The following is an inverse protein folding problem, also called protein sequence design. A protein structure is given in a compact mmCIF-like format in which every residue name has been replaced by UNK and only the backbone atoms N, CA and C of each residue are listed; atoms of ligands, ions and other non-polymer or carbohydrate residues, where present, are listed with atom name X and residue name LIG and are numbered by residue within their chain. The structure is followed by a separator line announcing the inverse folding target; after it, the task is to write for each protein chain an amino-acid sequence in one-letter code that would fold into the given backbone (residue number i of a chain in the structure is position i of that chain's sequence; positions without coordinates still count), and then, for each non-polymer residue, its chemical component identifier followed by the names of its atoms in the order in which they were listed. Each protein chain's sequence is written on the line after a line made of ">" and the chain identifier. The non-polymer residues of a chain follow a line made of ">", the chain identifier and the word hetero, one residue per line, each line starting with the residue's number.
data_IF_953480125134
#
_entry.id   IF_953480125134
#
_cell.length_a   1.000
_cell.length_b   1.000
_cell.length_c   1.000
_cell.angle_alpha   90.00
_cell.angle_beta   90.00
_cell.angle_gamma   90.00
#
_symmetry.space_group_name_H-M   'P 1'
#
loop_
_entity.id
_entity.type
_entity.pdbx_description
1 polymer ?
#
# COMPACT_ATOMS: atom_id res chain seq x y z
N UNK A 1 8.72 5.13 10.63
CA UNK A 1 7.72 3.85 11.12
C UNK A 1 8.15 2.49 11.31
N UNK A 2 8.71 1.21 10.34
CA UNK A 2 9.11 0.41 10.80
C UNK A 2 10.59 0.25 12.19
N UNK A 3 10.72 1.78 11.85
CA UNK A 3 11.90 2.32 12.95
C UNK A 3 11.32 2.43 14.33
N UNK A 4 9.99 2.98 14.59
CA UNK A 4 9.33 3.42 15.43
C UNK A 4 8.50 2.33 16.36
N UNK A 5 8.04 1.65 15.83
CA UNK A 5 6.94 0.29 16.14
C UNK A 5 7.63 -1.18 15.58
N UNK A 6 7.93 -0.74 16.89
CA UNK A 6 8.78 -2.23 17.17
C UNK A 6 8.47 -2.78 18.78
N UNK A 7 8.88 -3.74 19.14
CA UNK A 7 8.77 -4.52 20.78
C UNK A 7 9.96 -3.46 21.71
N UNK A 8 11.42 -3.13 21.13
CA UNK A 8 11.62 -2.54 21.82
C UNK A 8 11.92 -0.83 22.19
N UNK A 9 10.59 -0.17 21.09
CA UNK A 9 10.69 1.00 20.76
C UNK A 9 8.97 1.61 21.90
N UNK A 10 8.40 0.25 22.12
CA UNK A 10 6.88 0.39 22.91
C UNK A 10 7.57 0.48 24.37
N UNK A 11 8.74 -0.65 24.77
CA UNK A 11 9.14 -0.73 25.86
C UNK A 11 9.89 0.75 26.21
N UNK A 12 10.50 1.04 25.64
CA UNK A 12 11.12 2.51 26.37
C UNK A 12 9.35 3.56 26.45
N UNK A 13 9.17 3.53 25.57
CA UNK A 13 7.46 4.15 25.89
C UNK A 13 6.66 3.40 27.15
N UNK A 14 6.94 2.56 27.79
CA UNK A 14 5.71 1.64 28.73
C UNK A 14 4.84 1.34 27.93
N UNK A 15 4.08 0.76 26.93
CA UNK A 15 3.16 0.86 25.98
C UNK A 15 3.47 -0.73 25.38
N UNK A 16 2.39 -1.84 25.25
CA UNK A 16 2.06 -2.94 24.87
C UNK A 16 2.16 -2.77 23.74
N UNK A 17 3.50 -3.81 23.02
CA UNK A 17 3.07 -3.69 21.44
C UNK A 17 2.29 -4.10 20.82
N UNK A 18 1.93 -4.85 21.48
CA UNK A 18 0.98 -6.34 20.74
C UNK A 18 -0.73 -5.41 20.29
N UNK A 19 -0.93 -4.65 21.33
CA UNK A 19 -1.76 -3.49 21.32
C UNK A 19 -1.99 -2.86 20.00
N UNK A 20 -0.45 -1.90 19.81
CA UNK A 20 -0.09 -1.14 18.77
C UNK A 20 -0.72 -2.21 17.68
N UNK A 21 0.44 -3.13 17.90
CA UNK A 21 0.23 -3.69 16.16
C UNK A 21 -1.27 -4.22 15.85
N UNK A 22 -1.76 -4.25 16.61
CA UNK A 22 -3.53 -5.38 16.52
C UNK A 22 -4.20 -3.85 15.83
N UNK A 23 -3.86 -2.92 16.44
CA UNK A 23 -4.62 -1.72 16.02
C UNK A 23 -4.13 -1.23 14.78
N UNK A 24 -2.77 -1.25 14.73
CA UNK A 24 -2.24 -0.70 13.05
C UNK A 24 -2.77 -1.36 12.24
N UNK A 25 -2.83 -3.17 12.54
CA UNK A 25 -3.03 -3.49 11.30
C UNK A 25 -4.91 -3.56 11.03
N UNK A 26 -6.14 -3.50 12.22
CA UNK A 26 -7.12 -2.77 11.71
C UNK A 26 -6.93 -1.67 11.24
N UNK A 27 -6.42 -0.68 11.46
CA UNK A 27 -6.14 0.74 10.97
C UNK A 27 -5.51 0.70 9.60
N UNK A 28 -4.86 -0.34 9.54
CA UNK A 28 -4.38 -0.43 7.48
C UNK A 28 -5.39 -1.16 6.83
N UNK A 29 -6.45 -2.31 7.09
CA UNK A 29 -7.34 -2.65 6.70
C UNK A 29 -8.13 -1.53 6.65
N UNK A 30 -8.27 -0.81 7.41
CA UNK A 30 -10.03 0.25 7.19
C UNK A 30 -9.14 1.24 6.23
N UNK A 31 -7.97 1.70 6.22
CA UNK A 31 -7.22 2.60 5.23
C UNK A 31 -7.72 2.14 3.97
N UNK A 32 -7.18 0.78 3.63
CA UNK A 32 -7.21 -0.33 2.05
C UNK A 32 -8.69 -0.24 1.86
N UNK A 33 -9.78 -0.42 2.83
CA UNK A 33 -10.92 -0.76 2.64
C UNK A 33 -11.62 1.04 2.19
N UNK A 34 -10.84 2.08 3.02
CA UNK A 34 -11.58 3.54 2.46
C UNK A 34 -10.91 4.09 1.33
N UNK A 35 -9.88 3.41 0.86
CA UNK A 35 -9.28 3.79 -0.82
C UNK A 35 -9.78 3.03 -1.54
N UNK A 36 -10.44 1.92 -1.14
CA UNK A 36 -11.32 1.02 -2.19
C UNK A 36 -12.39 1.63 -2.89
N UNK A 37 -13.26 2.24 -1.28
CA UNK A 37 -14.29 2.54 -1.69
C UNK A 37 -14.24 3.47 -2.47
N UNK A 38 -13.25 4.62 -2.18
CA UNK A 38 -13.39 5.84 -2.75
C UNK A 38 -13.30 5.88 -3.82
N UNK A 39 -12.30 4.52 -4.23
CA UNK A 39 -12.07 4.10 -5.91
C UNK A 39 -13.29 4.33 -6.64
N UNK A 40 -14.32 3.24 -6.15
CA UNK A 40 -15.51 2.56 -6.48
C UNK A 40 -16.32 3.73 -6.76
N UNK A 41 -16.71 4.95 -6.09
CA UNK A 41 -17.18 5.96 -6.10
C UNK A 41 -17.07 6.69 -7.14
N UNK A 42 -15.84 6.68 -7.15
CA UNK A 42 -15.30 7.13 -8.71
C UNK A 42 -15.24 7.00 -9.89
N UNK A 43 -15.49 5.27 -9.97
CA UNK A 43 -15.52 4.69 -11.01
C UNK A 43 -17.19 4.34 -11.25
N UNK A 44 -17.59 4.75 -10.20
CA UNK A 44 -19.47 4.61 -10.88
C UNK A 44 -19.91 4.95 -11.55
N UNK A 45 -19.77 6.78 -11.78
CA UNK A 45 -20.26 7.38 -13.03
C UNK A 45 -19.27 6.86 -14.35
N UNK A 46 -18.33 6.13 -14.80
CA UNK A 46 -17.64 5.61 -15.70
C UNK A 46 -18.00 4.07 -15.85
N UNK A 47 -18.33 3.57 -15.05
CA UNK A 47 -18.88 2.56 -15.20
C UNK A 47 -20.72 2.85 -16.20
N UNK A 48 -21.32 3.81 -15.73
CA UNK A 48 -22.15 4.15 -16.13
C UNK A 48 -22.54 4.70 -17.93
N UNK A 49 -21.11 4.63 -18.62
CA UNK A 49 -20.63 5.06 -20.08
C UNK A 49 -19.56 4.31 -20.33
N UNK A 50 -18.57 3.44 -20.08
CA UNK A 50 -17.80 2.66 -20.76
C UNK A 50 -17.99 1.29 -20.63
N UNK A 51 -17.87 0.82 -21.62
CA UNK A 51 -18.54 -0.78 -21.99
C UNK A 51 -17.35 -1.65 -21.97
N UNK A 52 -17.50 -2.64 -21.28
CA UNK A 52 -16.40 -3.64 -21.06
C UNK A 52 -14.63 -3.74 -21.66
N UNK A 53 -15.07 -3.64 -23.08
CA UNK A 53 -13.82 -3.19 -24.12
C UNK A 53 -13.49 -1.95 -23.53
N UNK A 54 -13.67 -0.77 -23.56
CA UNK A 54 -13.05 0.21 -22.91
C UNK A 54 -12.34 -0.02 -21.38
N UNK A 55 -13.30 -0.33 -20.56
CA UNK A 55 -12.78 -0.24 -18.98
C UNK A 55 -11.39 -1.31 -19.08
N UNK A 56 -11.33 -2.18 -19.72
CA UNK A 56 -10.04 -3.17 -20.11
C UNK A 56 -9.24 -2.45 -20.89
N UNK A 57 -9.63 -1.76 -22.05
CA UNK A 57 -8.48 -0.69 -22.49
C UNK A 57 -7.90 0.09 -21.79
N UNK A 58 -8.40 1.09 -20.60
CA UNK A 58 -8.18 1.81 -19.40
C UNK A 58 -7.34 1.26 -18.74
N UNK A 59 -7.54 -0.14 -18.28
CA UNK A 59 -7.07 -0.43 -17.58
C UNK A 59 -5.40 -1.11 -18.07
N UNK A 60 -5.34 -1.67 -18.83
CA UNK A 60 -3.92 -2.07 -19.72
C UNK A 60 -3.51 -0.93 -20.26
N UNK A 61 -4.19 0.34 -20.82
CA UNK A 61 -3.28 1.43 -20.63
C UNK A 61 -2.32 2.23 -19.21
N UNK A 62 -3.39 2.07 -18.07
CA UNK A 62 -2.70 2.41 -16.93
C UNK A 62 -1.72 1.05 -17.09
N UNK A 63 -1.92 -0.11 -16.66
CA UNK A 63 -1.01 -1.28 -16.33
C UNK A 63 -0.01 -0.65 -17.26
N UNK A 64 0.36 -0.37 -18.44
CA UNK A 64 1.69 -0.44 -19.35
C UNK A 64 1.81 1.35 -19.21
N UNK A 65 1.23 2.38 -18.73
CA UNK A 65 2.24 3.82 -18.28
C UNK A 65 2.56 3.51 -16.89
N UNK A 66 1.81 2.39 -16.02
CA UNK A 66 2.81 2.43 -14.90
C UNK A 66 3.74 1.24 -14.48
N UNK A 67 3.96 0.49 -15.63
CA UNK A 67 4.94 -0.57 -15.85
C UNK A 67 6.16 0.40 -16.55
N UNK A 68 5.98 1.34 -17.49
CA UNK A 68 6.61 1.80 -17.95
C UNK A 68 7.79 2.69 -16.94
N UNK A 69 6.60 3.44 -15.99
CA UNK A 69 7.13 4.33 -15.29
C UNK A 69 8.31 3.54 -14.53
N UNK A 70 7.57 2.08 -13.88
CA UNK A 70 8.27 1.88 -12.64
C UNK A 70 9.80 1.22 -13.34
N UNK A 71 9.97 0.89 -14.67
CA UNK A 71 10.69 0.63 -15.54
C UNK A 71 12.04 1.68 -15.57
N UNK A 72 11.60 2.81 -16.30
CA UNK A 72 11.88 4.02 -16.72
C UNK A 72 12.18 5.01 -15.64
N UNK A 73 11.55 4.76 -14.50
CA UNK A 73 11.46 6.39 -13.48
C UNK A 73 13.24 6.64 -13.24
N UNK A 74 14.29 5.61 -13.23
CA UNK A 74 15.64 4.97 -12.40
C UNK A 74 15.91 6.27 -11.01
N UNK A 75 14.31 6.67 -10.45
CA UNK A 75 14.38 7.25 -9.20
C UNK A 75 13.78 8.22 -9.24
N UNK A 76 13.11 8.81 -10.68
CA UNK A 76 11.82 10.15 -10.60
C UNK A 76 11.00 9.55 -9.94
N UNK A 77 10.69 10.87 -8.83
CA UNK A 77 9.37 10.92 -7.82
C UNK A 77 8.05 10.73 -8.61
N UNK A 78 7.01 9.65 -8.36
CA UNK A 78 5.69 9.71 -8.67
C UNK A 78 5.26 10.67 -7.89
N UNK A 79 3.71 11.02 -8.72
CA UNK A 79 3.06 12.10 -8.36
C UNK A 79 2.44 11.91 -6.87
N UNK A 80 3.10 12.48 -5.41
CA UNK A 80 2.84 12.02 -3.99
C UNK A 80 2.85 12.87 -3.23
N UNK A 81 2.17 12.67 -1.95
CA UNK A 81 2.29 13.34 -0.82
C UNK A 81 3.83 13.17 -0.16
N UNK A 82 4.54 13.90 -0.20
CA UNK A 82 6.17 13.86 0.40
C UNK A 82 6.36 13.94 2.17
N UNK A 83 5.52 13.46 2.65
CA UNK A 83 5.05 13.20 4.01
C UNK A 83 5.30 11.85 4.12
N UNK A 84 5.75 11.68 5.91
CA UNK A 84 5.59 10.59 6.41
C UNK A 84 4.26 11.27 7.69
N UNK A 85 4.36 9.91 8.10
CA UNK A 85 2.98 10.07 9.23
C UNK A 85 3.62 10.53 10.89
N UNK A 86 2.96 11.43 11.12
CA UNK A 86 3.18 12.77 11.93
C UNK A 86 4.21 11.62 13.48
N UNK A 87 5.38 11.68 13.39
CA UNK A 87 6.40 11.06 14.76
C UNK A 87 5.36 11.94 16.16
N UNK A 88 5.21 12.81 16.05
CA UNK A 88 5.00 13.27 17.37
C UNK A 88 3.53 12.57 18.25
N UNK A 89 2.71 12.03 17.05
CA UNK A 89 2.13 10.97 17.48
C UNK A 89 2.06 9.95 19.07
N UNK A 90 4.16 9.98 18.17
CA UNK A 90 4.33 8.70 19.23
C UNK A 90 4.52 9.02 20.71
N UNK A 91 4.49 10.08 21.02
CA UNK A 91 4.67 10.96 22.10
C UNK A 91 3.01 11.36 22.64
N UNK A 92 2.69 12.12 22.37
CA UNK A 92 0.91 12.60 22.41
C UNK A 92 0.11 11.47 22.60
N UNK A 93 0.25 10.62 21.74
CA UNK A 93 -0.74 9.63 22.05
C UNK A 93 -0.86 8.17 22.65
N UNK A 94 -1.67 7.52 22.85
CA UNK A 94 -1.72 5.80 23.43
C UNK A 94 -1.30 5.26 22.38
N UNK A 95 -1.02 3.77 22.28
CA UNK A 95 -0.27 3.18 21.92
C UNK A 95 -0.98 2.76 20.45
N UNK A 96 -2.25 2.54 20.52
CA UNK A 96 -3.45 1.86 19.45
C UNK A 96 -3.98 3.30 19.27
N UNK A 97 -3.79 4.06 19.77
CA UNK A 97 -4.31 5.43 18.78
C UNK A 97 -3.62 5.45 17.87
N UNK A 98 -2.04 6.00 18.01
CA UNK A 98 -1.21 6.08 16.48
C UNK A 98 -0.94 4.88 16.16
N UNK A 99 -1.20 3.85 16.46
CA UNK A 99 -1.05 2.40 15.95
C UNK A 99 -2.25 2.49 14.80
N UNK A 100 -3.23 3.06 15.27
CA UNK A 100 -4.83 3.01 14.49
C UNK A 100 -4.56 4.09 13.54
N UNK A 101 -4.31 5.22 13.77
CA UNK A 101 -3.83 6.48 12.78
C UNK A 101 -2.82 6.07 11.87
N UNK A 102 -1.44 5.40 12.34
CA UNK A 102 -0.70 5.14 11.29
C UNK A 102 -1.03 3.99 10.33
N UNK A 103 -1.94 2.94 10.60
CA UNK A 103 -2.24 2.21 10.25
C UNK A 103 -3.06 2.80 9.18
N UNK A 104 -4.28 3.64 9.39
CA UNK A 104 -5.13 4.67 8.11
C UNK A 104 -4.19 5.10 7.22
N UNK A 105 -3.26 5.83 7.78
CA UNK A 105 -2.27 6.45 6.47
C UNK A 105 -1.65 5.83 5.76
N UNK A 106 -1.00 4.40 6.27
CA UNK A 106 0.14 3.64 5.46
C UNK A 106 -1.16 2.86 4.34
N UNK A 107 -1.97 2.09 5.04
CA UNK A 107 -3.16 1.32 4.16
C UNK A 107 -4.00 1.76 3.41
N UNK A 108 -4.12 3.12 3.25
CA UNK A 108 -4.79 4.05 2.20
C UNK A 108 -3.70 4.36 1.20
N UNK A 109 -2.74 4.25 1.88
CA UNK A 109 -1.48 4.45 0.55
C UNK A 109 -0.79 5.48 -0.16
N UNK A 110 -1.94 6.38 -0.29
CA UNK A 110 -2.26 7.80 -0.83
C UNK A 110 -1.87 9.01 -0.20
N UNK A 111 -1.58 8.41 1.64
CA UNK A 111 -1.81 9.74 2.39
C UNK A 111 -0.23 10.02 3.18
N UNK A 112 0.62 9.14 2.61
CA UNK A 112 2.18 9.05 2.44
C UNK A 112 2.82 8.71 0.88
N UNK A 113 3.92 8.95 0.77
CA UNK A 113 4.97 8.77 0.04
C UNK A 113 4.76 7.02 -0.98
N UNK A 114 4.67 7.57 -2.48
CA UNK A 114 4.41 6.60 -3.08
C UNK A 114 5.37 6.33 -4.01
N UNK A 115 5.94 4.81 -4.00
CA UNK A 115 7.34 4.54 -4.21
C UNK A 115 7.18 3.57 -5.92
N UNK A 116 5.83 3.20 -5.73
CA UNK A 116 5.52 2.45 -7.32
C UNK A 116 4.19 2.96 -7.61
N UNK A 117 4.25 2.77 -9.21
CA UNK A 117 3.07 3.27 -9.74
C UNK A 117 1.81 2.02 -9.98
N UNK A 118 2.47 1.37 -9.26
CA UNK A 118 1.66 -0.29 -8.73
C UNK A 118 -0.34 0.80 -7.94
N UNK A 119 0.58 1.53 -6.83
CA UNK A 119 -0.69 1.68 -6.16
C UNK A 119 -1.73 2.64 -7.12
N UNK A 120 -1.41 3.57 -8.11
CA UNK A 120 -2.07 4.56 -9.31
C UNK A 120 -3.29 3.11 -10.23
N UNK A 121 -2.83 2.34 -10.59
CA UNK A 121 -2.93 0.95 -11.05
C UNK A 121 -4.28 0.46 -10.34
N UNK A 122 -3.81 -0.02 -9.10
CA UNK A 122 -4.34 -0.51 -8.16
C UNK A 122 -6.12 -0.11 -7.88
N UNK A 123 -5.86 1.48 -7.93
CA UNK A 123 -6.83 2.39 -7.63
C UNK A 123 -8.08 2.23 -9.09
N UNK A 124 -6.90 2.63 -10.48
CA UNK A 124 -7.78 2.10 -11.61
C UNK A 124 -8.68 0.39 -11.60
N UNK A 125 -7.75 -0.16 -11.13
CA UNK A 125 -8.71 -1.67 -11.24
C UNK A 125 -9.81 -1.86 -10.58
N UNK A 126 -9.98 -1.03 -9.44
CA UNK A 126 -10.58 -1.12 -8.03
C UNK A 126 -11.85 -0.16 -8.73
N UNK A 127 -11.35 1.32 -9.33
CA UNK A 127 -12.43 2.07 -9.86
C UNK A 127 -13.10 1.13 -10.91
N UNK A 128 -12.83 0.40 -12.05
CA UNK A 128 -13.36 0.32 -13.09
C UNK A 128 -13.93 -1.67 -12.71
N UNK A 129 -13.57 -2.00 -11.62
CA UNK A 129 -14.16 -3.06 -11.12
C UNK A 129 -15.46 -3.04 -10.37
N UNK A 130 -16.02 -2.11 -9.99
CA UNK A 130 -16.99 -2.01 -8.83
C UNK A 130 -17.05 -2.58 -7.64
N UNK A 131 -17.76 -2.02 -6.88
CA UNK A 131 -17.58 -2.03 -5.28
C UNK A 131 -17.02 -3.52 -4.66
N UNK A 132 -17.43 -4.72 -5.21
CA UNK A 132 -17.25 -6.01 -4.54
C UNK A 132 -15.90 -5.82 -4.60
N UNK A 133 -14.86 -6.07 -5.94
CA UNK A 133 -13.68 -5.90 -6.38
C UNK A 133 -12.86 -4.57 -5.91
N UNK A 134 -13.15 -3.84 -5.55
CA UNK A 134 -12.27 -2.30 -5.37
C UNK A 134 -12.39 -2.41 -3.50
N UNK A 135 -13.39 -3.45 -2.60
CA UNK A 135 -13.59 -3.50 -1.29
C UNK A 135 -12.25 -5.04 -1.27
N UNK A 136 -12.34 -5.84 -1.87
CA UNK A 136 -11.45 -7.33 -2.13
C UNK A 136 -10.08 -6.59 -2.30
N UNK A 137 -9.76 -5.69 -3.41
CA UNK A 137 -8.53 -5.30 -3.83
C UNK A 137 -8.06 -4.16 -2.76
N UNK A 138 -8.55 -2.96 -1.90
CA UNK A 138 -8.77 -2.05 -1.31
C UNK A 138 -7.84 -2.73 0.14
N UNK A 139 -8.89 -3.74 0.79
CA UNK A 139 -8.78 -4.88 2.31
C UNK A 139 -7.23 -5.22 2.09
N UNK A 140 -7.19 -6.14 0.90
CA UNK A 140 -5.91 -7.15 0.42
C UNK A 140 -5.10 -6.08 0.61
N UNK A 141 -4.72 -4.90 0.04
CA UNK A 141 -3.92 -3.75 -0.17
C UNK A 141 -3.66 -3.45 1.01
N UNK A 142 -4.52 -3.00 2.27
CA UNK A 142 -4.28 -2.78 3.53
C UNK A 142 -3.43 -4.00 4.39
N UNK A 143 -4.17 -4.74 4.25
CA UNK A 143 -4.40 -6.11 5.17
C UNK A 143 -2.04 -6.67 4.91
N UNK A 144 -2.17 -6.53 3.39
CA UNK A 144 -0.81 -6.92 2.97
C UNK A 144 0.63 -6.09 3.67
N UNK A 145 0.19 -4.78 3.25
CA UNK A 145 0.81 -3.57 4.02
C UNK A 145 1.17 -3.51 5.54
N UNK A 146 -0.23 -3.65 5.93
CA UNK A 146 -0.14 -3.76 7.78
C UNK A 146 0.28 -4.68 8.48
N UNK A 147 0.63 -6.26 7.54
CA UNK A 147 1.28 -7.28 7.83
C UNK A 147 2.82 -7.30 8.28
N UNK A 148 3.09 -6.29 7.61
CA UNK A 148 4.74 -6.25 7.48
C UNK A 148 5.24 -5.98 8.59
N UNK A 149 4.39 -4.74 9.17
CA UNK A 149 4.73 -4.81 11.04
C UNK A 149 5.12 -6.19 12.04
N UNK A 150 4.64 -7.49 11.48
CA UNK A 150 4.90 -8.14 11.96
C UNK A 150 5.99 -9.00 11.85
N UNK A 151 7.02 -8.58 11.10
CA UNK A 151 8.50 -8.59 10.66
C UNK A 151 9.47 -7.76 12.12
N UNK A 152 8.75 -6.95 12.45
CA UNK A 152 9.33 -6.15 13.81
C UNK A 152 9.26 -7.10 15.17
N UNK A 153 8.46 -7.76 15.21
CA UNK A 153 8.11 -8.86 16.17
C UNK A 153 9.69 -9.13 17.16
N UNK A 154 10.42 -9.28 16.34
CA UNK A 154 11.51 -9.85 17.02
C UNK A 154 12.77 -9.03 17.47
N UNK A 155 12.39 -7.57 17.48
CA UNK A 155 13.82 -6.50 17.87
C UNK A 155 13.41 -6.10 19.04
N UNK A 156 13.81 -6.42 19.65
CA UNK A 156 14.33 -6.75 21.12
C UNK A 156 15.88 -5.54 21.53
N UNK A 157 16.65 -5.46 20.75
CA UNK A 157 18.18 -4.14 20.64
C UNK A 157 18.42 -3.85 19.44
N UNK A 158 19.08 -2.57 19.80
CA UNK A 158 19.25 -1.72 18.67
C UNK A 158 20.77 -2.19 17.78
N UNK A 159 20.97 -3.24 17.69
CA UNK A 159 21.53 -4.33 16.57
C UNK A 159 21.12 -4.77 15.69
N UNK A 160 19.90 -5.53 16.48
CA UNK A 160 18.92 -6.36 15.46
C UNK A 160 17.81 -5.37 14.79
N UNK A 161 17.72 -3.91 14.86
CA UNK A 161 17.38 -3.41 14.72
C UNK A 161 18.35 -2.27 13.50
N UNK A 162 19.31 -2.34 13.42
CA UNK A 162 20.20 -1.68 12.40
C UNK A 162 20.06 -2.91 11.18
N UNK A 163 20.48 -3.89 12.07
CA UNK A 163 20.73 -5.89 11.05
C UNK A 163 19.34 -5.41 9.94
N UNK A 164 18.17 -5.22 10.63
CA UNK A 164 16.95 -5.15 10.22
C UNK A 164 16.68 -4.37 9.05
N UNK A 165 17.21 -3.09 9.14
CA UNK A 165 17.16 -1.62 8.66
C UNK A 165 17.87 -2.22 7.09
N UNK A 166 19.54 -3.20 7.38
CA UNK A 166 20.56 -3.52 6.48
C UNK A 166 19.77 -4.61 5.55
N UNK A 167 18.83 -5.53 5.90
CA UNK A 167 18.11 -6.76 5.39
C UNK A 167 17.33 -5.90 4.67
N UNK A 168 16.49 -5.15 4.85
CA UNK A 168 15.16 -4.52 4.16
C UNK A 168 16.35 -3.83 3.17
N UNK A 169 17.01 -2.83 3.31
CA UNK A 169 17.97 -2.05 1.97
C UNK A 169 18.05 -3.32 1.02
N UNK A 170 18.78 -4.12 1.31
CA UNK A 170 19.51 -5.30 0.57
C UNK A 170 18.28 -5.96 -0.40
N UNK A 171 16.87 -6.07 0.16
CA UNK A 171 15.69 -6.71 -0.32
C UNK A 171 15.25 -5.51 -1.27
N UNK A 172 15.64 -4.14 -1.45
CA UNK A 172 14.69 -3.67 -2.05
C UNK A 172 14.90 -3.81 -3.82
N UNK A 173 15.93 -4.13 -4.30
CA UNK A 173 16.04 -4.79 -6.00
C UNK A 173 14.64 -5.50 -5.89
N UNK A 174 14.65 -6.77 -5.52
CA UNK A 174 13.99 -8.08 -5.28
C UNK A 174 11.91 -7.53 -5.27
N UNK A 175 12.05 -6.46 -4.41
CA UNK A 175 11.04 -6.21 -4.36
C UNK A 175 10.28 -5.00 -5.32
N UNK A 176 11.22 -4.72 -5.52
CA UNK A 176 11.06 -3.67 -7.18
C UNK A 176 10.67 -4.77 -8.01
N UNK A 177 11.85 -5.43 -8.09
CA UNK A 177 11.77 -7.01 -9.77
C UNK A 177 10.10 -7.62 -9.32
N UNK A 178 9.60 -7.58 -8.26
CA UNK A 178 8.26 -8.35 -7.80
C UNK A 178 7.28 -7.29 -7.87
N UNK A 179 7.57 -6.17 -7.65
CA UNK A 179 6.06 -5.21 -8.00
C UNK A 179 6.38 -4.96 -9.42
N UNK A 180 7.42 -4.77 -10.27
CA UNK A 180 7.38 -4.67 -12.17
C UNK A 180 6.71 -6.24 -12.60
N UNK A 181 6.95 -7.21 -12.29
CA UNK A 181 6.48 -8.26 -12.24
C UNK A 181 4.76 -8.30 -12.52
N UNK A 182 4.13 -8.00 -10.77
CA UNK A 182 3.09 -7.62 -10.87
C UNK A 182 2.35 -7.37 -11.49
N UNK A 183 2.79 -5.51 -11.83
CA UNK A 183 2.55 -4.88 -12.64
C UNK A 183 2.35 -5.36 -14.63
N UNK A 184 3.46 -6.19 -14.88
CA UNK A 184 3.11 -6.72 -15.76
C UNK A 184 2.56 -8.34 -16.29
N UNK A 185 2.20 -8.87 -15.14
CA UNK A 185 0.66 -9.46 -15.31
C UNK A 185 -0.44 -9.65 -15.07
N UNK A 186 -0.78 -7.61 -14.36
CA UNK A 186 -2.01 -6.77 -14.70
C UNK A 186 -2.02 -6.76 -16.00
N UNK A 187 -1.25 -5.90 -16.89
CA UNK A 187 -0.96 -5.44 -18.23
C UNK A 187 -1.59 -7.04 -19.08
N UNK A 188 -0.44 -7.52 -18.87
CA UNK A 188 -0.58 -9.14 -19.49
C UNK A 188 -2.23 -9.38 -19.71
N UNK A 189 -2.87 -9.78 -18.76
CA UNK A 189 -4.20 -10.18 -18.40
C UNK A 189 -4.95 -9.13 -18.59
N UNK A 190 -4.87 -7.80 -19.05
CA UNK A 190 -6.25 -7.17 -19.27
C UNK A 190 -5.68 -7.10 -21.01
N UNK A 191 -4.37 -6.87 -21.34
CA UNK A 191 -3.92 -7.44 -23.21
C UNK A 191 -5.28 -8.90 -23.56
N UNK A 192 -5.12 -9.46 -22.72
CA UNK A 192 -5.45 -10.99 -23.05
C UNK A 192 -6.80 -10.76 -23.26
N UNK A 193 -7.30 -10.32 -22.26
CA UNK A 193 -9.02 -9.95 -21.51
C UNK A 193 -9.81 -8.84 -22.66
N UNK A 194 -8.66 -8.33 -23.84
CA UNK A 194 -9.23 -7.54 -24.88
C UNK A 194 -9.09 -8.40 -26.05
N UNK A 195 -8.34 -9.05 -26.15
CA UNK A 195 -8.20 -9.79 -27.27
C UNK A 195 -9.55 -10.87 -27.64
N UNK A 196 -9.64 -11.29 -26.26
CA UNK A 196 -11.35 -12.04 -25.78
C UNK A 196 -12.52 -11.86 -26.10
N UNK A 197 -12.71 -10.33 -26.00
CA UNK A 197 -14.06 -9.49 -26.11
C UNK A 197 -13.77 -9.32 -28.31
#
# INVERSE_FOLDING_TARGET
>A
MLSSIHPLGERTRQRNWSRTVVAYIAGSVLGGLALGAASAVVGWPLRAVLNDRAAISMLAAAALAGLWIDLAARGRALPSWHRQVNEDWLVAYRGWVYGLGFGVQLGAGVLTYITTAAVYVLIVQAALGGWGPALVLGGTFGLARGLLILTTARIQTPDQLRRFHRRLAAQAPRVRVGTVAALAAVAGSAVVGLAAL
#
